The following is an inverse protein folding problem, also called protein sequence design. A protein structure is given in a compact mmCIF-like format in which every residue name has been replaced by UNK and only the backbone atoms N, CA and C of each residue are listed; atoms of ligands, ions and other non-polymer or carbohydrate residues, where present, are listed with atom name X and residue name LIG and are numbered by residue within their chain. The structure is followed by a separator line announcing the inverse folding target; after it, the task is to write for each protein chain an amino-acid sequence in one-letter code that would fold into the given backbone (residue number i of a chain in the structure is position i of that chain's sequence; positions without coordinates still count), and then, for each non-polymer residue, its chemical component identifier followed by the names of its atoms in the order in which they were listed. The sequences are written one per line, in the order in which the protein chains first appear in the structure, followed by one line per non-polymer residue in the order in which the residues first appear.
data_IF_808733697383
#
_entry.id   IF_808733697383
#
_cell.length_a   1.000
_cell.length_b   1.000
_cell.length_c   1.000
_cell.angle_alpha   90.00
_cell.angle_beta   90.00
_cell.angle_gamma   90.00
#
_symmetry.space_group_name_H-M   'P 1'
#
loop_
_entity.id
_entity.type
_entity.pdbx_description
1 polymer ?
#
# COMPACT_ATOMS: atom_id res chain seq x y z
N UNK A 1 -4.12 9.84 -12.28
CA UNK A 1 -4.52 8.65 -11.67
C UNK A 1 -6.15 7.68 -11.97
N UNK A 2 -5.86 6.68 -11.87
CA UNK A 2 -7.46 6.25 -12.35
C UNK A 2 -7.43 5.51 -10.83
N UNK A 3 -8.82 5.07 -10.69
CA UNK A 3 -9.17 4.61 -9.52
C UNK A 3 -8.42 3.44 -9.01
N UNK A 4 -8.38 2.46 -9.76
CA UNK A 4 -7.30 1.60 -9.47
C UNK A 4 -6.24 1.25 -9.20
N UNK A 5 -5.47 2.30 -9.87
CA UNK A 5 -3.83 2.62 -9.69
C UNK A 5 -3.91 2.35 -8.36
N UNK A 6 -4.56 2.80 -7.52
CA UNK A 6 -4.58 3.84 -6.11
C UNK A 6 -4.92 2.53 -5.61
N UNK A 7 -5.61 1.65 -5.91
CA UNK A 7 -6.25 0.31 -5.10
C UNK A 7 -5.37 -0.54 -4.64
N UNK A 8 -4.57 -0.82 -5.59
CA UNK A 8 -3.90 -1.94 -5.50
C UNK A 8 -2.54 -1.58 -4.84
N UNK A 9 -2.00 -0.28 -4.62
CA UNK A 9 -1.09 0.40 -3.79
C UNK A 9 -1.50 -0.26 -2.66
N UNK A 10 -2.97 0.79 -2.38
CA UNK A 10 -3.60 0.94 -0.93
C UNK A 10 -3.43 -0.55 -0.61
N UNK A 11 -4.02 -1.90 -0.99
CA UNK A 11 -3.99 -2.60 -0.96
C UNK A 11 -2.85 -3.58 -0.39
N UNK A 12 -2.00 -3.46 -1.09
CA UNK A 12 -0.34 -3.82 -0.40
C UNK A 12 0.10 -3.14 0.67
N UNK A 13 -0.63 -2.07 0.78
CA UNK A 13 0.00 -1.24 2.34
C UNK A 13 -1.22 -1.63 3.42
N UNK A 14 -2.39 -2.12 2.89
CA UNK A 14 -3.25 -2.71 3.94
C UNK A 14 -2.66 -3.80 4.59
N UNK A 15 -2.24 -4.63 3.61
CA UNK A 15 -1.59 -6.02 4.43
C UNK A 15 -0.74 -5.70 5.45
N UNK A 16 -0.07 -4.99 5.13
CA UNK A 16 1.67 -4.90 6.01
C UNK A 16 0.86 -3.99 7.12
N UNK A 17 -0.10 -3.47 6.88
CA UNK A 17 -0.12 -2.95 8.35
C UNK A 17 -1.28 -3.90 9.30
N UNK A 18 -2.15 -4.87 8.44
CA UNK A 18 -3.26 -5.66 9.02
C UNK A 18 -2.15 -6.55 9.65
N UNK A 19 -1.36 -7.33 8.92
CA UNK A 19 -0.46 -8.48 9.28
C UNK A 19 0.66 -8.43 10.33
N UNK A 20 1.35 -7.41 9.98
CA UNK A 20 2.81 -7.13 10.50
C UNK A 20 2.38 -5.79 11.64
N UNK A 21 1.67 -5.34 11.27
CA UNK A 21 1.30 -4.24 12.41
C UNK A 21 1.73 -2.71 12.04
N UNK A 22 2.47 -2.89 11.09
CA UNK A 22 3.88 -1.61 10.41
C UNK A 22 3.04 -0.83 9.62
N UNK A 23 2.82 0.31 10.02
CA UNK A 23 2.12 1.71 9.75
C UNK A 23 3.40 2.79 8.93
N UNK A 24 4.26 2.68 9.62
CA UNK A 24 5.53 3.17 9.05
C UNK A 24 5.37 3.86 7.44
N UNK A 25 5.04 2.79 6.91
CA UNK A 25 5.07 3.19 4.86
C UNK A 25 3.96 3.82 4.27
N UNK A 26 2.74 3.76 5.07
CA UNK A 26 1.65 4.56 5.09
C UNK A 26 1.67 6.06 5.52
N UNK A 27 2.93 6.23 6.80
CA UNK A 27 3.12 7.43 7.61
C UNK A 27 3.85 8.11 6.21
N UNK A 28 5.07 7.35 6.34
CA UNK A 28 5.93 8.15 5.13
C UNK A 28 5.65 8.83 3.92
N UNK A 29 4.53 7.91 3.05
CA UNK A 29 4.25 8.19 1.88
C UNK A 29 3.25 9.19 2.03
N UNK A 30 2.19 9.22 3.05
CA UNK A 30 1.45 10.60 3.61
C UNK A 30 2.39 11.98 3.65
N UNK A 31 4.00 11.90 3.65
CA UNK A 31 4.54 12.69 4.03
C UNK A 31 5.95 12.83 2.78
N UNK A 32 5.58 11.97 1.83
CA UNK A 32 6.68 12.60 0.93
C UNK A 32 7.08 13.15 0.71
N UNK A 33 8.42 13.90 -0.16
CA UNK A 33 8.24 15.64 -0.56
C UNK A 33 8.77 15.85 -1.86
N UNK A 34 8.91 14.60 -2.35
CA UNK A 34 9.06 14.44 -3.37
C UNK A 34 8.74 12.90 -4.09
N UNK A 35 8.73 12.65 -5.60
CA UNK A 35 8.45 11.99 -6.33
C UNK A 35 9.66 10.63 -5.83
N UNK A 36 10.72 10.74 -6.12
CA UNK A 36 11.56 9.83 -5.57
C UNK A 36 11.88 9.34 -4.04
N UNK A 37 11.15 10.45 -3.27
CA UNK A 37 10.96 9.52 -1.66
C UNK A 37 9.97 8.86 -1.70
N UNK A 38 8.57 9.04 -2.38
CA UNK A 38 7.26 8.19 -2.35
C UNK A 38 7.86 6.93 -2.88
N UNK A 39 8.56 7.07 -4.51
CA UNK A 39 9.15 5.44 -5.19
C UNK A 39 9.82 4.81 -4.13
N UNK A 40 10.79 5.33 -3.52
CA UNK A 40 11.49 4.64 -2.69
C UNK A 40 10.80 4.05 -1.76
N UNK A 41 10.00 4.80 -0.85
CA UNK A 41 9.06 4.06 0.15
C UNK A 41 7.84 2.89 -0.23
N UNK A 42 7.40 3.35 -1.60
CA UNK A 42 7.06 2.28 -2.33
C UNK A 42 7.57 1.09 -2.49
N UNK A 43 9.11 1.11 -2.74
CA UNK A 43 10.06 0.30 -2.95
C UNK A 43 9.92 -0.84 -2.23
N UNK A 44 10.66 -0.13 -0.42
CA UNK A 44 10.94 -0.90 0.43
C UNK A 44 9.76 -1.46 1.20
N UNK A 45 8.30 -0.91 0.79
CA UNK A 45 7.36 -1.49 1.38
C UNK A 45 6.92 -2.61 0.47
N UNK A 46 7.18 -2.84 -0.84
CA UNK A 46 7.13 -3.71 -2.02
C UNK A 46 7.60 -5.27 -1.25
N UNK A 47 9.36 -4.83 -1.21
CA UNK A 47 10.15 -5.99 -0.61
C UNK A 47 9.62 -6.49 0.83
N UNK A 48 9.47 -5.58 1.71
CA UNK A 48 8.79 -6.07 3.06
C UNK A 48 7.38 -7.36 2.76
N UNK A 49 6.50 -6.86 1.62
CA UNK A 49 5.34 -7.40 1.66
C UNK A 49 5.85 -9.01 0.79
N UNK A 50 6.66 -8.43 0.16
CA UNK A 50 7.13 -10.12 -0.85
C UNK A 50 7.87 -10.52 0.34
N UNK A 51 9.21 -10.34 1.00
CA UNK A 51 9.21 -11.33 2.78
C UNK A 51 8.20 -11.89 3.03
N UNK A 52 7.42 -10.94 3.76
CA UNK A 52 5.95 -11.14 4.35
C UNK A 52 5.16 -12.63 3.44
N UNK A 53 4.80 -12.30 2.70
CA UNK A 53 4.46 -13.24 1.53
C UNK A 53 4.76 -14.75 1.23
N UNK A 54 6.22 -15.29 1.57
CA UNK A 54 6.89 -16.05 1.97
C UNK A 54 6.80 -16.99 3.74
N UNK A 55 5.60 -16.11 4.66
CA UNK A 55 5.71 -16.86 5.71
C UNK A 55 4.39 -16.82 5.84
N UNK A 56 3.82 -17.50 6.96
CA UNK A 56 2.77 -17.95 7.82
C UNK A 56 2.30 -16.67 7.74
N UNK A 57 1.06 -16.72 7.71
CA UNK A 57 -0.15 -15.11 8.00
C UNK A 57 -0.61 -15.67 9.11
N UNK A 58 -0.31 -14.52 10.22
CA UNK A 58 -1.58 -14.79 11.56
C UNK A 58 -3.10 -14.56 11.26
N UNK A 59 -2.91 -13.37 10.10
CA UNK A 59 -4.38 -12.67 9.67
C UNK A 59 -4.77 -13.69 8.96
N UNK A 60 -5.80 -14.69 8.38
CA UNK A 60 -6.52 -15.08 7.44
C UNK A 60 -7.12 -14.29 5.98
N UNK A 61 -7.03 -13.08 6.60
CA UNK A 61 -8.30 -11.85 5.85
C UNK A 61 -6.84 -11.09 4.99
N UNK A 62 -5.98 -11.02 6.01
CA UNK A 62 -4.90 -10.70 5.14
C UNK A 62 -4.06 -11.21 4.09
N UNK A 63 -3.98 -12.39 4.98
CA UNK A 63 -3.55 -13.67 3.50
C UNK A 63 -4.18 -13.62 2.26
N UNK A 64 -5.48 -13.63 2.43
CA UNK A 64 -6.61 -13.69 1.38
C UNK A 64 -6.62 -12.38 0.31
N UNK A 65 -6.48 -10.76 0.98
CA UNK A 65 -6.15 -10.07 0.51
C UNK A 65 -4.86 -9.86 -0.18
N UNK A 66 -3.65 -10.64 0.22
CA UNK A 66 -1.86 -10.14 -0.22
C UNK A 66 -2.47 -11.61 -1.47
N UNK A 67 -3.42 -12.27 -1.66
CA UNK A 67 -3.43 -13.54 -2.98
C UNK A 67 -4.35 -12.97 -3.83
N UNK A 68 -4.69 -11.76 -3.70
CA UNK A 68 -5.53 -11.11 -4.76
C UNK A 68 -5.04 -9.38 -5.30
N UNK A 69 -3.81 -9.20 -4.62
CA UNK A 69 -2.59 -8.51 -5.24
C UNK A 69 -2.70 -8.44 -6.61
N UNK A 70 -3.08 -7.68 -7.50
CA UNK A 70 -2.34 -7.61 -9.18
C UNK A 70 -1.29 -6.77 -9.18
N UNK A 71 0.08 -7.08 -8.92
CA UNK A 71 1.47 -6.40 -9.34
C UNK A 71 1.61 -5.78 -10.64
N UNK A 72 1.04 -6.21 -11.53
CA UNK A 72 1.03 -5.95 -12.40
C UNK A 72 0.40 -4.23 -12.64
N UNK A 73 -0.84 -4.28 -12.11
CA UNK A 73 -1.63 -2.99 -11.94
C UNK A 73 -0.47 -2.23 -10.87
N UNK A 74 0.22 -2.55 -9.87
CA UNK A 74 1.32 -1.91 -8.82
C UNK A 74 2.29 -1.26 -9.92
N UNK A 75 2.68 -1.98 -10.73
CA UNK A 75 3.81 -1.80 -11.69
C UNK A 75 3.27 -0.52 -12.27
N UNK A 76 1.93 -0.32 -13.11
CA UNK A 76 1.72 0.57 -13.64
C UNK A 76 1.08 1.69 -12.81
N UNK A 77 0.90 1.50 -11.48
CA UNK A 77 0.99 2.87 -10.78
C UNK A 77 2.25 3.33 -10.31
N UNK A 78 2.98 2.95 -10.25
CA UNK A 78 4.45 3.06 -9.86
C UNK A 78 5.03 3.94 -11.20
N UNK A 79 4.56 3.71 -12.59
CA UNK A 79 4.84 4.21 -13.74
C UNK A 79 4.36 5.32 -13.99
N UNK A 80 3.06 5.74 -13.14
CA UNK A 80 2.12 6.71 -13.42
C UNK A 80 2.95 7.52 -12.07
N UNK A 81 3.08 7.40 -11.05
CA UNK A 81 3.52 8.20 -10.46
C UNK A 81 5.25 8.66 -10.56
N UNK A 82 5.84 8.00 -11.75
CA UNK A 82 7.36 8.30 -11.24
C UNK A 82 7.16 9.64 -12.58
N UNK A 83 6.10 9.71 -13.07
CA UNK A 83 5.85 10.95 -14.14
C UNK A 83 5.29 11.85 -13.63
N UNK A 84 4.74 11.91 -12.63
CA UNK A 84 4.27 12.96 -11.13
C UNK A 84 5.65 14.12 -11.39
N UNK A 85 5.49 15.15 -12.06
CA UNK A 85 6.22 16.69 -11.95
C UNK A 85 5.36 17.46 -10.90
N UNK A 86 3.94 17.59 -10.85
CA UNK A 86 3.60 18.53 -10.06
C UNK A 86 3.54 17.86 -8.25
N UNK A 87 4.10 18.35 -7.24
CA UNK A 87 3.97 18.19 -6.10
C UNK A 87 3.01 18.39 -5.40
N UNK A 88 2.50 19.61 -5.99
CA UNK A 88 0.96 19.67 -5.79
C UNK A 88 0.03 18.04 -5.77
N UNK A 89 0.11 17.87 -6.70
CA UNK A 89 -0.58 16.16 -7.27
C UNK A 89 0.04 15.11 -6.43
N UNK A 90 1.45 14.88 -6.88
CA UNK A 90 1.97 14.11 -5.89
C UNK A 90 1.31 13.41 -4.41
N UNK A 91 1.58 15.04 -3.83
CA UNK A 91 0.29 14.93 -2.29
C UNK A 91 -0.16 14.43 -2.17
N UNK A 92 -1.48 15.40 -3.15
CA UNK A 92 -3.00 14.28 -2.73
C UNK A 92 -2.93 13.34 -3.55
N UNK A 93 -2.35 12.13 -3.90
CA UNK A 93 -2.37 10.78 -4.85
C UNK A 93 -1.38 10.03 -3.48
N UNK A 94 -0.54 10.82 -2.75
CA UNK A 94 0.22 9.78 -1.81
C UNK A 94 -0.65 10.28 -0.82
N UNK A 95 -1.41 11.06 -0.52
CA UNK A 95 -2.32 11.61 0.72
C UNK A 95 -3.59 10.32 0.74
N UNK A 96 -4.35 9.93 -0.70
CA UNK A 96 -5.16 9.48 -1.04
C UNK A 96 -4.76 7.55 -0.35
N UNK A 97 -3.53 7.32 -1.25
CA UNK A 97 -3.57 6.28 -1.18
C UNK A 97 -3.13 5.75 0.40
N UNK A 98 -2.61 6.78 1.28
CA UNK A 98 -2.31 6.43 2.87
C UNK A 98 -3.94 6.31 3.42
N UNK A 99 -4.40 7.36 3.00
CA UNK A 99 -5.77 7.11 3.64
C UNK A 99 -6.54 5.60 3.07
N UNK A 100 -6.53 5.38 1.81
CA UNK A 100 -7.25 4.65 1.38
C UNK A 100 -6.68 2.90 1.90
N UNK A 101 -5.21 3.06 2.50
CA UNK A 101 -4.94 1.79 2.76
C UNK A 101 -5.61 1.84 4.63
N UNK A 102 -4.84 2.89 5.44
CA UNK A 102 -5.62 2.64 6.64
C UNK A 102 -7.48 2.39 6.78
N UNK A 103 -7.84 2.55 5.68
CA UNK A 103 -9.34 2.12 5.93
C UNK A 103 -9.56 0.92 5.27
N UNK A 104 -8.71 -0.09 4.70
CA UNK A 104 -8.41 -1.36 4.34
C UNK A 104 -7.78 -2.09 5.68
N UNK A 105 -6.85 -1.33 5.99
CA UNK A 105 -6.29 -2.07 6.67
C UNK A 105 -6.93 -2.07 8.50
N UNK A 106 -7.90 -1.08 8.51
CA UNK A 106 -9.21 -1.29 9.56
C UNK A 106 -10.07 -2.17 9.40
N UNK A 107 -10.81 -2.46 7.94
CA UNK A 107 -11.66 -3.69 8.00
C UNK A 107 -10.59 -5.18 8.03
N UNK A 108 -9.30 -5.50 7.46
CA UNK A 108 -8.76 -6.53 7.67
C UNK A 108 -8.74 -6.85 8.57
N UNK A 109 -8.49 -6.10 9.89
CA UNK A 109 -8.27 -6.00 11.15
C UNK A 109 -9.77 -6.81 12.12
N UNK A 110 -10.60 -5.93 11.36
CA UNK A 110 -11.90 -5.89 12.19
C UNK A 110 -12.60 -7.34 11.55
N UNK A 111 -12.51 -8.14 10.54
CA UNK A 111 -12.61 -9.35 10.25
C UNK A 111 -12.37 -10.54 10.48
N UNK A 112 -11.30 -10.41 11.14
CA UNK A 112 -10.36 -11.49 11.85
C UNK A 112 -10.69 -11.42 12.97
N UNK A 113 -10.84 -10.76 13.96
CA UNK A 113 -11.53 -10.42 15.24
C UNK A 113 -12.86 -11.20 15.46
N UNK A 114 -13.85 -11.79 14.48
CA UNK A 114 -14.95 -12.22 13.92
C UNK A 114 -14.39 -13.85 13.68
N UNK A 115 -13.64 -14.10 13.26
CA UNK A 115 -13.13 -15.14 12.92
C UNK A 115 -12.98 -16.16 14.11
#
# INVERSE_FOLDING_TARGET
MEAWEIEEISKALAVLVAEAGNYSYVDKLGYAPSRDLAIFYLKEALRDLHSMMGKKFENEEAEKAAKEIKFEQIDFALQKISKISDRKELREITALIAAKSLAKSAKLKKSDVKG
#
